data_IF_462649465643
#
_entry.id   IF_462649465643
#
_cell.length_a   1.000
_cell.length_b   1.000
_cell.length_c   1.000
_cell.angle_alpha   90.00
_cell.angle_beta   90.00
_cell.angle_gamma   90.00
#
_symmetry.space_group_name_H-M   'P 1'
#
loop_
_entity.id
_entity.type
_entity.pdbx_description
1 polymer ?
#
# COMPACT_ATOMS: atom_id res chain seq x y z
N UNK A 1 -42.70 0.97 58.20
CA UNK A 1 -42.37 0.38 56.56
C UNK A 1 -41.93 1.33 55.41
N UNK A 2 -40.91 1.05 54.97
CA UNK A 2 -40.13 2.15 53.72
C UNK A 2 -39.44 0.97 53.14
N UNK A 3 -39.87 1.05 51.86
CA UNK A 3 -39.50 -0.18 51.15
C UNK A 3 -37.54 -0.21 50.77
N UNK A 4 -37.51 -1.64 50.70
CA UNK A 4 -35.83 -1.94 49.81
C UNK A 4 -35.92 -1.27 48.91
N UNK A 5 -35.18 -0.24 48.35
CA UNK A 5 -34.54 0.10 46.88
C UNK A 5 -33.16 -0.93 46.62
N UNK A 6 -33.14 -1.93 46.34
CA UNK A 6 -31.75 -2.53 45.86
C UNK A 6 -31.52 -1.78 44.25
N UNK A 7 -30.03 -1.26 45.11
CA UNK A 7 -28.94 -0.47 44.13
C UNK A 7 -28.37 -1.49 43.25
N UNK A 8 -28.93 -2.14 42.14
CA UNK A 8 -28.25 -2.68 41.40
C UNK A 8 -27.12 -2.20 40.14
N UNK A 9 -25.76 -1.84 41.30
CA UNK A 9 -24.54 -1.70 40.81
C UNK A 9 -24.90 -2.54 39.44
N UNK A 10 -25.37 -2.58 38.40
CA UNK A 10 -24.90 -2.85 36.98
C UNK A 10 -23.07 -2.30 37.26
N UNK A 11 -22.14 -3.23 37.52
CA UNK A 11 -21.02 -3.09 37.05
C UNK A 11 -21.01 -3.21 35.33
N UNK A 12 -21.41 -2.25 34.70
CA UNK A 12 -20.96 -2.05 33.29
C UNK A 12 -19.60 -2.46 33.34
N UNK A 13 -19.27 -3.68 33.64
CA UNK A 13 -17.87 -4.15 32.78
C UNK A 13 -17.87 -4.04 31.44
N UNK A 14 -17.37 -2.88 31.10
CA UNK A 14 -16.61 -2.17 29.89
C UNK A 14 -15.53 -3.71 29.53
N UNK A 15 -16.68 -4.71 29.07
CA UNK A 15 -16.10 -5.37 28.04
C UNK A 15 -15.75 -4.92 27.08
N UNK A 16 -14.25 -3.86 26.80
CA UNK A 16 -13.57 -3.56 25.53
C UNK A 16 -14.30 -4.85 25.14
N UNK A 17 -15.26 -5.05 24.49
CA UNK A 17 -15.55 -5.79 23.17
C UNK A 17 -14.59 -5.30 22.34
N UNK A 18 -13.05 -5.76 22.12
CA UNK A 18 -12.11 -5.94 20.95
C UNK A 18 -13.28 -5.92 19.60
N UNK A 19 -12.92 -4.89 19.48
CA UNK A 19 -14.00 -3.91 18.22
C UNK A 19 -13.29 -5.41 16.86
N UNK A 20 -14.69 -6.83 16.82
CA UNK A 20 -14.11 -7.44 15.64
C UNK A 20 -13.68 -7.21 14.37
N UNK A 21 -12.72 -7.14 14.24
CA UNK A 21 -12.43 -6.45 12.93
C UNK A 21 -13.38 -7.09 11.81
N UNK A 22 -14.16 -6.64 10.78
CA UNK A 22 -15.39 -6.45 10.14
C UNK A 22 -14.87 -7.47 9.17
N UNK A 23 -13.51 -7.58 8.75
CA UNK A 23 -13.47 -9.13 7.70
C UNK A 23 -12.93 -10.12 8.28
N UNK A 24 -12.85 -10.70 9.89
CA UNK A 24 -12.48 -11.38 10.68
C UNK A 24 -11.67 -11.23 11.97
N UNK A 25 -11.13 -11.70 12.53
CA UNK A 25 -10.43 -12.01 13.51
C UNK A 25 -9.01 -11.52 14.13
N UNK A 26 -8.58 -11.23 12.73
CA UNK A 26 -6.70 -11.71 12.84
C UNK A 26 -5.55 -10.31 12.32
N UNK A 27 -6.08 -9.57 11.85
CA UNK A 27 -5.66 -8.29 11.44
C UNK A 27 -6.05 -6.86 11.31
N UNK A 28 -5.07 -5.56 11.32
CA UNK A 28 -5.42 -4.23 11.48
C UNK A 28 -6.57 -4.37 9.94
N UNK A 29 -7.34 -4.09 10.12
CA UNK A 29 -7.99 -3.27 8.96
C UNK A 29 -8.45 -1.60 8.87
N UNK A 30 -8.19 -1.15 7.88
CA UNK A 30 -8.54 0.56 7.56
C UNK A 30 -9.68 0.31 6.45
N UNK A 31 -10.86 0.87 7.06
CA UNK A 31 -12.19 1.38 6.72
C UNK A 31 -11.84 2.37 4.83
N UNK A 32 -11.50 2.30 4.06
CA UNK A 32 -11.71 3.05 2.72
C UNK A 32 -12.79 3.32 2.10
N UNK A 33 -13.44 4.69 2.73
CA UNK A 33 -14.40 5.78 2.39
C UNK A 33 -14.63 5.48 0.75
N UNK A 34 -15.96 4.72 0.28
CA UNK A 34 -16.05 5.30 -0.99
C UNK A 34 -16.36 6.70 -1.68
N UNK A 35 -15.97 7.29 -2.43
CA UNK A 35 -15.69 8.96 -3.16
C UNK A 35 -17.65 9.23 -2.87
N UNK A 36 -18.24 10.07 -2.17
CA UNK A 36 -19.03 10.72 -2.37
C UNK A 36 -19.57 11.62 -3.78
N UNK A 37 -19.22 11.46 -4.58
CA UNK A 37 -19.12 12.19 -5.92
C UNK A 37 -18.07 11.05 -7.02
N UNK A 38 -18.52 11.25 -7.91
CA UNK A 38 -17.62 10.20 -9.13
C UNK A 38 -17.52 11.43 -10.39
N UNK A 39 -16.17 12.34 -10.88
CA UNK A 39 -15.23 11.68 -10.00
C UNK A 39 -15.05 12.37 -9.13
N UNK A 40 -14.10 11.92 -7.95
CA UNK A 40 -13.67 12.41 -6.87
C UNK A 40 -13.11 13.78 -6.57
N UNK A 41 -13.44 14.69 -7.00
CA UNK A 41 -12.56 15.80 -7.19
C UNK A 41 -13.02 16.73 -6.55
N UNK A 42 -12.04 17.69 -5.59
CA UNK A 42 -12.05 19.15 -5.27
C UNK A 42 -11.51 19.91 -6.18
N UNK A 43 -11.84 21.02 -5.76
CA UNK A 43 -10.95 22.57 -6.51
C UNK A 43 -9.58 23.17 -5.82
N UNK A 44 -9.33 22.25 -4.58
CA UNK A 44 -8.35 22.01 -3.69
C UNK A 44 -7.28 21.58 -4.06
N UNK A 45 -7.70 19.98 -5.13
CA UNK A 45 -6.48 19.36 -5.90
C UNK A 45 -5.85 19.91 -6.61
N UNK A 46 -4.45 19.41 -6.63
CA UNK A 46 -3.38 19.75 -7.55
C UNK A 46 -4.13 19.75 -9.18
N UNK A 47 -3.79 20.28 -10.13
CA UNK A 47 -4.09 20.01 -11.43
C UNK A 47 -3.91 18.91 -12.19
N UNK A 48 -2.45 18.01 -11.89
CA UNK A 48 -2.31 16.79 -12.17
C UNK A 48 -3.14 15.61 -11.29
N UNK A 49 -3.58 16.11 -10.13
CA UNK A 49 -4.64 15.03 -10.18
C UNK A 49 -6.10 15.18 -10.12
N UNK A 50 -6.87 16.43 -10.11
CA UNK A 50 -7.88 16.46 -10.84
C UNK A 50 -7.60 16.01 -12.42
N UNK A 51 -6.71 16.71 -12.87
CA UNK A 51 -6.71 15.75 -14.54
C UNK A 51 -7.02 13.93 -14.76
N UNK A 52 -5.62 13.37 -13.69
CA UNK A 52 -6.29 12.17 -13.44
C UNK A 52 -7.61 11.48 -13.79
N UNK A 53 -8.21 11.97 -12.20
CA UNK A 53 -9.64 11.59 -11.65
C UNK A 53 -10.31 12.21 -12.67
N UNK A 54 -10.74 13.13 -13.95
CA UNK A 54 -11.52 13.41 -14.87
C UNK A 54 -11.24 12.42 -15.96
N UNK A 55 -9.82 12.41 -16.38
CA UNK A 55 -9.33 11.23 -17.56
C UNK A 55 -10.24 9.77 -17.40
N UNK A 56 -9.32 9.51 -16.00
CA UNK A 56 -10.08 8.10 -15.65
C UNK A 56 -11.55 7.86 -15.78
N UNK A 57 -12.29 8.46 -15.12
CA UNK A 57 -13.79 8.67 -15.43
C UNK A 57 -14.59 8.77 -17.16
N UNK A 58 -13.78 10.01 -17.38
CA UNK A 58 -13.94 10.35 -18.52
C UNK A 58 -13.62 9.26 -19.76
N UNK A 59 -12.32 8.13 -19.54
CA UNK A 59 -12.58 6.85 -20.22
C UNK A 59 -13.17 5.88 -20.05
N UNK A 60 -13.88 5.92 -18.96
CA UNK A 60 -14.66 4.81 -18.39
C UNK A 60 -15.79 5.26 -19.04
N UNK A 61 -16.50 5.97 -18.80
CA UNK A 61 -17.76 6.34 -18.60
C UNK A 61 -17.76 6.65 -20.64
N UNK A 62 -16.79 6.92 -21.12
CA UNK A 62 -16.92 6.79 -22.52
C UNK A 62 -16.98 4.96 -23.39
N UNK A 63 -16.13 3.82 -22.70
CA UNK A 63 -16.01 2.86 -22.80
C UNK A 63 -17.37 2.21 -22.07
N UNK A 64 -18.04 2.78 -21.13
CA UNK A 64 -18.98 1.91 -21.10
C UNK A 64 -20.82 2.72 -20.97
N UNK A 65 -20.62 3.29 -21.65
CA UNK A 65 -21.86 4.28 -22.46
C UNK A 65 -22.05 3.52 -24.08
N UNK A 66 -23.16 2.73 -23.69
CA UNK A 66 -24.44 2.45 -24.78
C UNK A 66 -23.57 0.83 -25.17
N UNK A 67 -24.76 0.05 -26.12
CA UNK A 67 -24.51 -1.40 -26.40
C UNK A 67 -23.60 -2.17 -26.93
N UNK A 68 -22.25 -0.88 -27.54
CA UNK A 68 -21.45 -1.28 -27.86
C UNK A 68 -19.63 -1.42 -26.57
N UNK A 69 -20.20 -1.44 -25.66
CA UNK A 69 -19.54 -1.90 -24.67
C UNK A 69 -18.10 -2.65 -24.88
N UNK A 70 -18.50 -3.85 -25.09
CA UNK A 70 -17.37 -4.89 -25.34
C UNK A 70 -16.27 -4.32 -26.33
N UNK A 71 -16.75 -3.70 -27.64
CA UNK A 71 -16.08 -2.81 -28.31
C UNK A 71 -15.01 -1.25 -28.23
N UNK A 72 -15.60 -1.05 -27.23
CA UNK A 72 -14.69 0.27 -26.41
C UNK A 72 -13.72 -0.11 -25.34
N UNK A 73 -14.14 -1.11 -24.54
CA UNK A 73 -13.19 -1.70 -23.67
C UNK A 73 -12.06 -2.35 -24.51
N UNK A 74 -12.24 -3.16 -25.42
CA UNK A 74 -11.17 -3.71 -26.02
C UNK A 74 -10.63 -2.49 -26.39
N UNK A 75 -10.86 -1.68 -27.48
CA UNK A 75 -9.79 -0.14 -27.70
C UNK A 75 -8.84 0.47 -26.71
N UNK A 76 -9.48 0.35 -25.08
CA UNK A 76 -8.83 0.80 -24.08
C UNK A 76 -7.51 -0.13 -24.17
N UNK A 77 -7.72 -1.29 -23.90
CA UNK A 77 -6.67 -2.56 -23.46
C UNK A 77 -5.92 -2.42 -24.78
N UNK A 78 -6.13 -2.37 -25.76
CA UNK A 78 -5.31 -2.72 -27.09
C UNK A 78 -4.46 -0.87 -27.27
N UNK A 79 -5.07 0.07 -26.86
CA UNK A 79 -4.11 1.18 -26.62
C UNK A 79 -3.24 1.03 -25.59
N UNK A 80 -3.31 0.62 -24.16
CA UNK A 80 -1.95 -0.28 -23.36
C UNK A 80 -1.11 -1.00 -23.99
N UNK A 81 -1.89 -2.30 -24.52
CA UNK A 81 -1.30 -3.39 -24.90
C UNK A 81 -0.16 -3.08 -26.11
N UNK A 82 -0.45 -1.88 -26.79
CA UNK A 82 0.67 -1.08 -28.11
C UNK A 82 1.56 -0.59 -27.53
N UNK A 83 1.94 0.09 -25.62
CA UNK A 83 2.92 0.83 -25.53
C UNK A 83 3.91 -0.12 -24.89
N UNK A 84 5.44 -0.47 -26.03
CA UNK A 84 6.27 -1.26 -25.57
C UNK A 84 7.32 -0.42 -25.56
N UNK A 85 7.00 0.45 -25.56
CA UNK A 85 8.31 1.84 -25.17
C UNK A 85 7.52 2.63 -24.40
N UNK A 86 8.50 3.59 -23.46
CA UNK A 86 7.94 4.50 -22.09
C UNK A 86 8.46 5.38 -23.32
N UNK A 87 7.30 5.63 -23.88
CA UNK A 87 7.09 7.28 -24.79
C UNK A 87 6.29 8.36 -24.19
N UNK A 88 5.91 9.48 -24.33
CA UNK A 88 5.87 10.15 -23.71
C UNK A 88 4.58 10.41 -23.41
N UNK A 89 3.50 9.39 -24.43
CA UNK A 89 2.06 8.72 -23.77
C UNK A 89 2.55 8.57 -22.55
N UNK A 90 3.03 7.19 -22.46
CA UNK A 90 3.22 6.33 -21.02
C UNK A 90 3.29 6.99 -20.17
N UNK A 91 4.53 8.01 -20.35
CA UNK A 91 5.51 9.09 -19.15
C UNK A 91 4.07 10.02 -18.84
N UNK A 92 3.23 11.08 -19.80
CA UNK A 92 2.01 11.39 -19.00
C UNK A 92 0.76 10.21 -18.36
N UNK A 93 0.48 9.08 -18.89
CA UNK A 93 -0.03 8.63 -18.22
C UNK A 93 0.31 8.45 -16.51
N UNK A 94 1.79 7.80 -16.94
CA UNK A 94 2.43 7.62 -15.11
C UNK A 94 2.56 8.57 -14.37
N UNK A 95 2.76 9.83 -14.97
CA UNK A 95 2.22 11.21 -14.42
C UNK A 95 1.00 11.27 -13.09
N UNK A 96 0.00 11.25 -14.44
CA UNK A 96 -1.11 11.83 -13.85
C UNK A 96 -1.62 10.43 -13.00
N UNK A 97 -1.01 9.13 -12.75
CA UNK A 97 -1.48 7.94 -12.29
C UNK A 97 -0.64 8.49 -10.87
N UNK A 98 0.56 8.63 -10.87
CA UNK A 98 1.75 8.61 -9.69
C UNK A 98 0.98 10.21 -9.07
N UNK A 99 1.05 11.24 -9.22
CA UNK A 99 0.07 12.10 -8.73
C UNK A 99 -1.10 11.60 -8.27
N UNK A 100 -2.51 11.10 -8.51
CA UNK A 100 -3.24 10.50 -7.93
C UNK A 100 -3.21 9.85 -6.39
N UNK A 101 -2.15 8.74 -6.87
CA UNK A 101 -2.17 7.84 -5.57
C UNK A 101 -0.89 8.27 -4.86
N UNK A 102 -0.63 9.49 -5.01
CA UNK A 102 0.63 10.18 -3.91
C UNK A 102 -0.53 11.09 -3.50
N UNK A 103 -1.61 11.66 -3.54
CA UNK A 103 -2.01 12.87 -3.06
C UNK A 103 -2.95 12.07 -2.26
N UNK A 104 -3.76 11.48 -2.28
CA UNK A 104 -4.27 10.59 -1.19
C UNK A 104 -4.18 8.87 -1.69
N UNK A 105 -3.43 8.25 -1.11
CA UNK A 105 -3.72 6.76 -1.62
C UNK A 105 -5.20 6.16 -1.29
N UNK A 106 -5.29 6.72 0.13
CA UNK A 106 -6.99 6.24 0.37
C UNK A 106 -8.00 6.28 -0.33
N UNK A 107 -7.84 7.38 -0.85
CA UNK A 107 -8.97 8.15 -1.73
C UNK A 107 -8.65 7.41 -3.28
N UNK A 108 -7.67 6.99 -3.56
CA UNK A 108 -7.29 6.67 -4.91
C UNK A 108 -7.27 4.70 -4.97
N UNK A 109 -7.09 4.14 -4.06
CA UNK A 109 -7.18 2.68 -3.82
C UNK A 109 -8.76 2.62 -3.75
N UNK A 110 -9.75 3.83 -2.74
CA UNK A 110 -11.40 3.54 -2.74
C UNK A 110 -11.68 3.94 -4.46
N UNK A 111 -11.18 4.67 -5.10
CA UNK A 111 -11.99 4.91 -6.25
C UNK A 111 -11.56 3.71 -7.31
N UNK A 112 -9.95 2.87 -7.51
CA UNK A 112 -9.74 2.09 -8.10
C UNK A 112 -10.72 0.85 -8.24
N UNK A 113 -11.10 0.66 -6.57
CA UNK A 113 -12.21 -1.12 -6.12
C UNK A 113 -13.63 -0.38 -6.77
N UNK A 114 -13.94 0.53 -6.98
CA UNK A 114 -15.76 1.26 -7.20
C UNK A 114 -16.08 0.42 -8.47
N UNK A 115 -17.15 -0.47 -7.74
CA UNK A 115 -17.78 -1.35 -8.52
C UNK A 115 -19.00 -0.75 -9.16
N UNK A 116 -19.10 0.54 -9.17
CA UNK A 116 -19.75 1.09 -9.90
C UNK A 116 -19.82 1.04 -11.49
N UNK A 117 -18.97 0.52 -11.70
CA UNK A 117 -18.70 0.52 -13.58
C UNK A 117 -18.34 -0.97 -13.56
N UNK A 118 -19.44 -1.79 -13.27
CA UNK A 118 -19.14 -3.37 -13.56
C UNK A 118 -18.47 -3.93 -14.98
N UNK A 119 -18.86 -3.61 -16.20
CA UNK A 119 -18.27 -3.56 -17.17
C UNK A 119 -16.48 -3.17 -17.88
N UNK A 120 -16.25 -2.03 -16.97
CA UNK A 120 -14.76 -2.00 -16.77
C UNK A 120 -14.70 -0.94 -15.56
N UNK A 121 -14.43 -1.67 -14.59
CA UNK A 121 -13.36 -1.20 -13.38
C UNK A 121 -12.52 -0.41 -13.25
N UNK A 122 -12.24 0.29 -12.59
CA UNK A 122 -11.05 1.67 -12.69
C UNK A 122 -9.48 0.64 -12.64
N UNK A 123 -9.49 -0.31 -11.45
CA UNK A 123 -8.56 -1.50 -11.18
C UNK A 123 -8.32 -2.11 -12.52
N UNK A 124 -8.78 -2.42 -13.63
CA UNK A 124 -8.55 -2.93 -14.93
C UNK A 124 -7.66 -2.01 -16.00
N UNK A 125 -7.74 -0.59 -15.77
CA UNK A 125 -7.23 0.92 -16.23
C UNK A 125 -6.02 0.45 -15.94
N UNK A 126 -5.87 0.76 -14.26
CA UNK A 126 -4.58 0.38 -13.68
C UNK A 126 -3.60 -0.67 -14.01
N UNK A 127 -4.27 -1.96 -14.08
CA UNK A 127 -3.53 -3.00 -14.00
C UNK A 127 -2.78 -3.25 -15.65
N UNK A 128 -3.95 -2.32 -16.78
CA UNK A 128 -3.49 -2.49 -17.77
C UNK A 128 -2.38 -1.36 -18.51
N UNK A 129 -2.30 -0.07 -17.35
CA UNK A 129 -1.14 0.71 -16.90
C UNK A 129 0.23 0.72 -16.56
N UNK A 130 0.04 -0.78 -15.80
CA UNK A 130 1.23 -1.37 -14.91
C UNK A 130 1.71 -2.41 -16.46
N UNK A 131 0.89 -3.22 -16.61
CA UNK A 131 1.70 -4.01 -17.64
C UNK A 131 2.35 -3.26 -18.97
N UNK A 132 1.61 -2.13 -19.54
CA UNK A 132 2.90 -1.33 -20.36
C UNK A 132 3.73 -0.87 -19.83
N UNK A 133 3.64 -0.42 -18.53
CA UNK A 133 4.72 0.17 -17.81
C UNK A 133 6.06 -1.22 -17.56
N UNK A 134 5.68 -2.42 -17.53
CA UNK A 134 5.83 -3.89 -17.44
C UNK A 134 6.92 -4.20 -18.53
N UNK A 135 5.90 -3.57 -20.56
CA UNK A 135 6.32 -4.13 -21.72
C UNK A 135 7.41 -3.14 -21.74
N UNK A 136 7.33 -1.73 -21.70
CA UNK A 136 8.01 -0.86 -21.56
C UNK A 136 9.45 -0.38 -21.21
N UNK A 137 9.72 -1.88 -19.97
CA UNK A 137 11.23 -1.92 -19.08
C UNK A 137 11.45 -3.31 -19.17
N UNK A 138 10.58 -4.14 -20.46
CA UNK A 138 11.11 -5.57 -20.53
C UNK A 138 12.42 -6.10 -20.19
N UNK A 139 13.36 -4.84 -20.98
CA UNK A 139 15.03 -4.68 -21.28
C UNK A 139 15.64 -4.57 -19.65
N UNK A 140 15.20 -3.83 -18.98
CA UNK A 140 15.63 -2.97 -17.78
C UNK A 140 14.71 -3.02 -16.52
N UNK A 141 15.42 -4.60 -15.82
CA UNK A 141 14.55 -5.05 -14.60
C UNK A 141 14.93 -3.91 -13.71
N UNK A 142 15.93 -3.09 -13.40
CA UNK A 142 16.59 -2.09 -12.82
C UNK A 142 14.99 -0.83 -12.81
N UNK A 143 15.26 -0.18 -13.44
CA UNK A 143 14.08 0.57 -14.07
C UNK A 143 12.77 0.21 -13.94
N UNK A 144 12.27 -0.81 -14.45
CA UNK A 144 11.05 -1.55 -14.21
C UNK A 144 10.96 -1.56 -12.79
N UNK A 145 11.49 -2.15 -11.59
CA UNK A 145 11.02 -2.44 -10.34
C UNK A 145 11.31 -0.75 -9.36
N UNK A 146 12.17 0.24 -10.16
CA UNK A 146 11.53 1.43 -9.64
C UNK A 146 10.66 2.20 -9.78
N UNK A 147 10.11 2.13 -11.19
CA UNK A 147 8.71 2.61 -11.39
C UNK A 147 7.73 1.77 -10.93
N UNK A 148 8.00 0.32 -10.55
CA UNK A 148 6.54 -0.26 -10.17
C UNK A 148 6.31 0.20 -8.58
N UNK A 149 7.46 0.32 -8.14
CA UNK A 149 7.66 0.19 -6.24
C UNK A 149 7.35 2.08 -6.61
N UNK A 150 7.37 3.02 -7.48
CA UNK A 150 6.85 4.16 -7.24
C UNK A 150 5.14 4.29 -7.51
N UNK A 151 4.78 3.47 -8.46
CA UNK A 151 3.62 3.73 -9.43
C UNK A 151 2.27 2.98 -8.16
N UNK A 152 2.71 1.74 -7.23
CA UNK A 152 1.87 0.09 -6.79
C UNK A 152 2.36 0.73 -4.84
N UNK A 153 3.33 0.72 -4.75
CA UNK A 153 3.32 1.68 -3.05
C UNK A 153 2.47 3.06 -2.91
N UNK A 154 1.54 2.48 -1.80
CA UNK A 154 0.50 3.99 -1.61
C UNK A 154 1.44 4.50 -0.81
N UNK A 155 2.16 4.48 -0.14
CA UNK A 155 3.25 4.89 0.94
C UNK A 155 5.00 4.34 1.00
N UNK A 156 5.81 5.53 0.89
CA UNK A 156 7.06 5.27 1.13
C UNK A 156 7.67 5.88 2.27
N UNK A 157 8.08 5.46 3.56
CA UNK A 157 8.29 6.19 4.40
C UNK A 157 9.75 5.49 5.08
N UNK A 158 10.28 6.52 5.40
CA UNK A 158 11.33 6.02 6.77
C UNK A 158 11.13 5.96 7.97
N UNK A 159 11.11 5.08 8.77
CA UNK A 159 10.44 4.57 9.80
C UNK A 159 10.77 3.93 10.61
N UNK A 160 10.90 4.42 12.51
CA UNK A 160 11.12 3.78 13.06
C UNK A 160 10.15 3.23 14.14
N UNK A 161 10.26 1.25 14.14
CA UNK A 161 9.39 0.64 14.72
C UNK A 161 9.33 0.92 16.33
N UNK A 162 8.06 1.28 16.95
CA UNK A 162 8.14 1.75 18.60
C UNK A 162 7.17 -0.16 18.98
N UNK A 163 6.74 -0.25 18.44
CA UNK A 163 5.77 -1.64 18.63
C UNK A 163 5.34 -2.38 17.94
N UNK A 164 5.24 -3.78 17.99
CA UNK A 164 4.78 -4.83 17.31
C UNK A 164 3.91 -5.89 18.16
N UNK A 165 2.74 -5.96 17.86
CA UNK A 165 1.63 -6.92 18.19
C UNK A 165 1.22 -8.01 17.40
N UNK A 166 1.64 -9.32 18.27
CA UNK A 166 1.57 -10.56 17.26
C UNK A 166 -0.26 -10.72 17.68
N UNK A 167 -0.62 -11.48 16.52
CA UNK A 167 -1.94 -11.74 16.14
C UNK A 167 -1.79 -13.19 14.93
N UNK A 168 -2.61 -14.22 16.15
CA UNK A 168 -3.04 -15.68 15.20
C UNK A 168 -3.52 -15.20 13.85
N UNK A 169 -2.93 -15.41 12.44
CA UNK A 169 -3.74 -15.23 11.37
C UNK A 169 -4.80 -16.96 11.20
N UNK A 170 -5.35 -16.47 10.32
CA UNK A 170 -6.44 -17.52 9.74
C UNK A 170 -6.21 -18.16 8.56
N UNK A 171 -4.86 -18.10 7.89
CA UNK A 171 -4.49 -18.91 6.31
C UNK A 171 -4.49 -20.24 7.09
N UNK A 172 -5.22 -21.16 6.05
CA UNK A 172 -5.11 -22.96 6.08
C UNK A 172 -4.28 -23.41 6.18
N UNK A 173 -3.17 -22.45 6.20
CA UNK A 173 -1.47 -22.98 6.76
C UNK A 173 -0.99 -22.12 7.85
N UNK A 174 -1.24 -23.71 8.99
CA UNK A 174 -1.70 -23.33 10.58
C UNK A 174 -0.50 -22.67 11.20
N UNK A 175 0.34 -21.83 10.78
CA UNK A 175 1.76 -21.64 10.81
C UNK A 175 1.92 -19.51 11.04
N UNK A 176 1.12 -19.01 10.27
CA UNK A 176 2.01 -17.55 9.91
C UNK A 176 0.98 -16.87 10.86
N UNK A 177 2.03 -16.41 11.89
CA UNK A 177 1.83 -15.01 12.65
C UNK A 177 1.78 -14.07 12.05
N UNK A 178 0.46 -13.04 12.11
CA UNK A 178 0.60 -11.96 11.88
C UNK A 178 1.08 -10.68 12.98
N UNK A 179 1.95 -9.67 12.47
CA UNK A 179 2.71 -8.81 12.90
C UNK A 179 1.89 -7.72 12.52
N UNK A 180 1.15 -6.87 13.81
CA UNK A 180 1.37 -5.25 13.94
C UNK A 180 1.97 -4.77 13.94
N UNK A 181 2.83 -3.89 13.10
CA UNK A 181 3.62 -3.14 13.59
C UNK A 181 3.20 -1.72 13.60
N UNK A 182 3.45 -1.12 14.62
CA UNK A 182 3.40 0.52 14.86
C UNK A 182 4.38 1.04 14.34
N UNK A 183 4.73 2.14 14.03
CA UNK A 183 5.84 3.11 13.72
C UNK A 183 5.74 4.71 14.14
N UNK A 184 6.60 5.33 14.53
CA UNK A 184 7.12 6.45 14.40
C UNK A 184 7.37 6.63 12.99
N UNK A 185 6.82 7.83 12.26
CA UNK A 185 7.35 8.31 10.65
C UNK A 185 8.48 9.09 10.48
N UNK A 186 9.83 8.86 10.69
CA UNK A 186 10.76 10.13 10.55
C UNK A 186 10.91 10.79 9.55
N UNK A 187 10.29 10.23 8.00
CA UNK A 187 10.48 11.03 6.57
C UNK A 187 9.18 10.25 5.95
N UNK A 188 8.70 11.01 4.68
CA UNK A 188 7.42 10.86 4.25
C UNK A 188 7.69 11.09 2.67
N UNK A 189 8.29 9.85 2.53
CA UNK A 189 8.79 9.88 0.58
C UNK A 189 7.92 10.27 -0.09
N UNK A 190 6.54 9.37 -0.20
CA UNK A 190 5.00 9.15 -0.87
C UNK A 190 4.32 9.27 0.19
N UNK A 191 2.91 9.22 -1.03
CA UNK A 191 1.79 8.97 0.40
C UNK A 191 1.37 10.07 1.24
N UNK A 192 0.45 11.34 0.89
CA UNK A 192 0.96 12.80 1.27
C UNK A 192 0.00 12.73 2.75
N UNK A 193 -1.39 11.83 2.86
CA UNK A 193 -2.38 11.54 3.88
C UNK A 193 -2.47 10.09 4.37
N UNK A 194 -1.87 10.11 5.75
CA UNK A 194 -1.59 9.04 6.42
C UNK A 194 -3.06 8.14 6.98
N UNK A 195 -3.78 7.05 7.44
CA UNK A 195 -4.36 6.81 7.62
C UNK A 195 -4.19 6.78 9.26
N UNK A 196 -5.56 7.08 10.08
CA UNK A 196 -5.13 7.02 11.53
C UNK A 196 -4.44 6.13 12.22
N UNK A 197 -3.86 6.03 13.08
CA UNK A 197 -3.37 4.82 14.04
C UNK A 197 -4.48 4.35 15.20
N UNK A 198 -4.79 2.71 15.04
CA UNK A 198 -5.60 2.32 16.30
C UNK A 198 -4.75 1.86 17.62
N UNK A 199 -5.35 2.68 18.38
CA UNK A 199 -4.62 2.43 19.98
C UNK A 199 -4.82 0.88 19.74
N UNK A 200 -5.75 0.36 19.57
CA UNK A 200 -5.83 -0.98 19.95
C UNK A 200 -4.88 -2.03 19.90
N UNK A 201 -3.77 -2.05 18.85
CA UNK A 201 -3.07 -2.24 18.42
C UNK A 201 -1.51 -2.15 18.70
N UNK A 202 -1.38 -1.00 19.78
CA UNK A 202 -0.16 -0.66 20.93
C UNK A 202 -0.49 -1.16 22.31
N UNK A 203 0.89 -1.52 22.91
CA UNK A 203 0.50 -1.83 24.39
C UNK A 203 1.15 -1.53 25.39
N UNK A 204 1.81 0.18 25.14
CA UNK A 204 1.48 0.85 25.44
C UNK A 204 0.79 2.48 24.50
N UNK A 205 -0.36 3.04 24.89
CA UNK A 205 -0.40 3.50 24.60
C UNK A 205 0.42 5.00 24.63
N UNK A 206 1.53 5.41 23.77
CA UNK A 206 2.22 6.65 23.89
C UNK A 206 1.68 7.72 24.17
N UNK A 207 2.16 9.11 24.95
CA UNK A 207 1.23 10.14 24.62
C UNK A 207 1.61 10.41 23.44
N UNK A 208 1.64 9.62 22.28
CA UNK A 208 0.88 10.36 20.64
C UNK A 208 -1.20 10.80 21.35
N UNK A 209 -0.55 12.12 20.98
CA UNK A 209 -1.62 12.65 21.40
C UNK A 209 -3.30 11.35 20.72
N UNK A 210 -4.09 11.39 21.44
CA UNK A 210 -5.43 10.34 20.70
C UNK A 210 -6.34 11.54 19.83
N UNK A 211 -5.52 12.10 18.39
CA UNK A 211 -5.95 12.91 17.76
C UNK A 211 -7.08 12.41 17.17
N UNK A 212 -8.40 11.84 17.23
CA UNK A 212 -9.49 12.11 16.83
C UNK A 212 -9.53 11.28 15.13
N UNK A 213 -10.43 10.80 15.03
CA UNK A 213 -10.89 9.79 13.71
C UNK A 213 -10.87 10.86 12.34
N UNK A 214 -10.14 12.00 12.42
CA UNK A 214 -9.54 12.49 10.95
C UNK A 214 -8.45 12.06 10.05
N UNK A 215 -8.05 12.14 9.24
CA UNK A 215 -7.00 11.93 8.35
C UNK A 215 -6.07 13.34 8.95
N UNK A 216 -4.85 12.75 9.35
CA UNK A 216 -3.92 13.41 9.84
C UNK A 216 -3.13 14.06 8.50
N UNK A 217 -3.12 14.85 8.20
CA UNK A 217 -1.81 15.91 7.58
C UNK A 217 -0.33 16.10 8.19
N UNK A 218 0.36 15.84 7.42
CA UNK A 218 2.17 15.73 7.58
C UNK A 218 2.44 17.20 8.68
N UNK A 219 1.91 17.71 9.41
CA UNK A 219 1.92 19.17 10.07
C UNK A 219 2.28 18.58 11.38
N UNK A 220 1.86 17.06 11.70
CA UNK A 220 1.78 16.79 13.35
C UNK A 220 3.45 16.22 13.59
N UNK A 221 4.29 16.25 14.72
CA UNK A 221 5.57 15.78 14.83
C UNK A 221 5.69 14.64 15.07
N UNK A 222 6.48 13.73 14.17
CA UNK A 222 6.49 12.12 14.52
C UNK A 222 4.89 11.52 14.19
N UNK A 223 4.40 11.36 13.43
CA UNK A 223 3.26 10.72 12.95
C UNK A 223 3.02 9.51 13.25
N UNK A 224 1.94 8.64 13.29
CA UNK A 224 2.41 7.15 13.66
C UNK A 224 1.27 6.80 11.95
N UNK A 225 2.35 5.51 11.89
CA UNK A 225 1.98 4.85 10.85
C UNK A 225 1.50 3.49 11.28
N UNK A 226 0.60 2.78 10.79
CA UNK A 226 0.42 1.51 11.85
C UNK A 226 0.65 0.23 10.08
N UNK A 227 0.54 -0.91 10.33
CA UNK A 227 0.55 -2.00 9.56
C UNK A 227 0.52 -3.08 9.72
N UNK A 228 0.09 -4.30 8.95
CA UNK A 228 0.31 -6.23 9.25
C UNK A 228 1.76 -6.15 8.29
N UNK A 229 2.23 -7.00 8.84
CA UNK A 229 3.51 -7.68 8.37
C UNK A 229 3.48 -9.24 8.93
N UNK A 230 3.58 -10.11 7.73
CA UNK A 230 4.05 -11.37 7.95
C UNK A 230 5.58 -11.45 8.20
N UNK A 231 5.80 -12.17 9.19
CA UNK A 231 7.43 -12.63 9.34
C UNK A 231 7.81 -13.79 8.16
N UNK A 232 8.52 -13.82 7.74
CA UNK A 232 9.08 -15.12 6.67
C UNK A 232 8.29 -15.20 5.96
N UNK A 233 7.32 -14.18 5.76
CA UNK A 233 6.72 -14.76 4.60
C UNK A 233 7.28 -15.77 3.08
N UNK A 234 7.02 -16.51 3.00
CA UNK A 234 7.52 -17.71 2.11
C UNK A 234 6.65 -17.39 0.73
N UNK A 235 7.74 -16.73 -0.51
CA UNK A 235 7.71 -15.92 -1.55
C UNK A 235 8.36 -16.34 -3.05
N UNK A 236 9.08 -17.64 -2.56
CA UNK A 236 9.81 -18.51 -4.06
C UNK A 236 9.01 -19.73 -3.75
N UNK A 237 8.84 -20.64 -4.92
CA UNK A 237 8.44 -21.65 -5.06
C UNK A 237 7.62 -21.37 -6.27
N UNK A 238 7.65 -22.68 -7.28
CA UNK A 238 6.82 -23.41 -8.06
C UNK A 238 5.31 -23.28 -8.09
N UNK A 239 4.38 -22.95 -9.38
CA UNK A 239 3.15 -22.45 -9.24
C UNK A 239 2.39 -23.62 -8.73
N UNK A 240 2.96 -25.04 -8.28
CA UNK A 240 2.39 -26.35 -7.72
C UNK A 240 3.28 -26.81 -6.47
N UNK A 241 4.34 -26.16 -6.22
CA UNK A 241 5.05 -26.47 -4.97
C UNK A 241 5.96 -25.60 -4.29
N UNK A 242 5.62 -25.34 -3.26
CA UNK A 242 6.70 -24.53 -2.33
C UNK A 242 7.15 -24.92 -2.46
N UNK A 243 8.78 -24.93 -2.24
CA UNK A 243 10.38 -25.30 -2.26
C UNK A 243 10.14 -24.69 -0.80
N UNK A 244 11.06 -25.98 0.28
CA UNK A 244 11.22 -25.84 1.52
C UNK A 244 12.40 -25.28 1.38
N UNK A 245 13.60 -24.71 0.48
CA UNK A 245 14.58 -24.46 0.80
C UNK A 245 14.64 -22.80 1.03
N UNK A 246 14.80 -22.72 2.26
CA UNK A 246 15.64 -21.54 3.19
C UNK A 246 16.24 -19.74 2.64
N UNK A 247 15.26 -19.58 1.68
CA UNK A 247 15.88 -18.00 2.42
C UNK A 247 14.05 -17.50 2.73
N UNK A 248 14.36 -17.30 3.79
CA UNK A 248 13.41 -16.48 4.50
C UNK A 248 13.39 -14.89 3.88
N UNK A 249 12.71 -14.73 2.89
CA UNK A 249 12.53 -13.25 2.45
C UNK A 249 11.85 -12.23 3.08
N UNK A 250 12.59 -11.66 4.29
CA UNK A 250 11.90 -10.70 5.29
C UNK A 250 12.34 -10.52 6.57
N UNK A 251 13.45 -9.28 6.61
CA UNK A 251 13.83 -9.60 8.02
C UNK A 251 12.83 -9.34 9.12
N UNK A 252 12.99 -9.81 10.46
CA UNK A 252 11.83 -9.28 11.15
C UNK A 252 11.93 -8.05 11.97
N UNK A 253 10.85 -7.49 11.39
CA UNK A 253 10.66 -5.98 11.69
C UNK A 253 10.39 -5.92 13.43
N UNK A 254 11.64 -5.35 14.16
CA UNK A 254 11.80 -5.14 15.26
C UNK A 254 11.42 -4.21 16.00
N UNK A 255 10.59 -3.42 17.28
CA UNK A 255 10.90 -2.77 18.05
C UNK A 255 12.46 -2.12 18.28
N UNK A 256 12.41 -0.63 18.32
CA UNK A 256 13.61 -0.09 18.71
C UNK A 256 14.29 0.64 17.07
N UNK A 257 14.04 -0.53 15.82
CA UNK A 257 15.45 -0.25 14.96
C UNK A 257 14.39 0.33 13.54
N UNK A 258 15.39 1.17 12.50
CA UNK A 258 14.81 1.88 11.68
C UNK A 258 14.54 1.49 10.25
N UNK A 259 13.54 1.76 8.95
CA UNK A 259 13.16 0.58 8.31
C UNK A 259 12.54 1.69 7.29
N UNK A 260 13.22 1.41 6.05
CA UNK A 260 12.41 1.89 4.35
C UNK A 260 11.09 0.82 4.91
N UNK A 261 10.30 1.58 4.57
CA UNK A 261 9.10 0.40 4.08
C UNK A 261 8.32 1.63 2.70
N UNK A 262 7.85 0.30 1.98
CA UNK A 262 6.72 0.62 1.05
C UNK A 262 5.98 0.03 0.31
N UNK A 263 4.47 0.63 1.16
CA UNK A 263 3.04 0.04 1.67
C UNK A 263 2.48 -0.20 0.99
N UNK A 264 1.21 -0.84 0.44
CA UNK A 264 0.35 -0.74 -0.23
C UNK A 264 -0.80 -1.57 0.50
N UNK A 265 -1.98 -1.11 0.31
CA UNK A 265 -3.67 -1.19 0.22
C UNK A 265 -4.22 -2.76 -0.42
N UNK A 266 -4.12 -3.69 0.68
CA UNK A 266 -4.54 -4.70 -0.51
C UNK A 266 -5.94 -5.04 -0.02
N UNK A 267 -7.33 -5.04 -0.27
CA UNK A 267 -7.99 -5.38 -0.26
C UNK A 267 -8.73 -6.65 0.46
N UNK A 268 -9.49 -6.54 1.48
CA UNK A 268 -9.76 -7.63 2.41
C UNK A 268 -11.57 -8.06 2.29
N UNK A 269 -12.11 -7.13 2.39
CA UNK A 269 -13.37 -7.64 2.41
C UNK A 269 -14.37 -6.09 1.76
N UNK A 270 -15.64 -6.53 1.57
CA UNK A 270 -16.48 -5.53 1.31
C UNK A 270 -17.33 -5.31 2.16
N UNK A 271 -17.12 -3.78 2.41
CA UNK A 271 -18.50 -3.50 3.56
C UNK A 271 -20.24 -3.78 3.18
N UNK A 272 -20.54 -4.58 4.11
CA UNK A 272 -21.94 -4.74 3.85
C UNK A 272 -23.23 -3.40 4.01
N UNK A 273 -22.12 -2.34 4.91
CA UNK A 273 -22.94 -1.07 5.24
C UNK A 273 -23.04 -0.19 3.99
N UNK A 274 -22.16 -0.65 3.12
CA UNK A 274 -22.51 0.64 1.70
C UNK A 274 -21.46 1.64 2.23
N UNK A 275 -20.94 1.83 3.16
CA UNK A 275 -19.93 3.02 3.45
C UNK A 275 -18.58 3.01 2.83
N UNK A 276 -17.80 2.14 2.45
CA UNK A 276 -16.53 1.97 1.70
C UNK A 276 -15.75 0.36 2.16
N UNK A 277 -15.07 0.11 1.40
CA UNK A 277 -14.65 -1.20 1.50
C UNK A 277 -13.48 -1.39 2.78
N UNK A 278 -13.34 -2.80 2.90
CA UNK A 278 -11.48 -3.11 4.33
C UNK A 278 -10.66 -3.29 3.56
N UNK A 279 -9.62 -2.84 3.66
CA UNK A 279 -8.32 -2.85 3.17
C UNK A 279 -7.35 -3.38 4.45
N UNK A 280 -6.09 -3.93 4.35
CA UNK A 280 -4.97 -4.12 5.41
C UNK A 280 -4.09 -3.06 4.81
N UNK A 281 -3.30 -2.95 5.99
CA UNK A 281 -1.71 -1.87 5.22
C UNK A 281 -0.59 -3.06 5.17
N UNK A 282 0.15 -3.20 4.13
CA UNK A 282 0.98 -4.17 3.97
C UNK A 282 2.61 -3.90 3.20
N UNK A 283 3.84 -3.91 3.44
CA UNK A 283 4.80 -3.97 2.95
C UNK A 283 4.29 -4.72 1.19
N UNK A 284 4.61 -4.14 0.05
CA UNK A 284 4.75 -4.52 -0.95
C UNK A 284 5.35 -5.62 -1.32
N UNK A 285 5.14 -6.55 -2.21
CA UNK A 285 5.57 -7.96 -2.89
C UNK A 285 5.91 -7.34 -4.14
N UNK A 286 7.39 -7.50 -4.24
CA UNK A 286 8.13 -6.79 -5.50
C UNK A 286 8.44 -8.63 -6.56
N UNK A 287 8.00 -8.75 -7.63
CA UNK A 287 8.41 -9.47 -8.42
C UNK A 287 10.06 -9.23 -9.01
N UNK A 288 10.36 -10.63 -8.59
CA UNK A 288 12.18 -10.34 -8.76
C UNK A 288 11.62 -11.55 -10.05
N UNK A 289 12.97 -11.30 -11.18
CA UNK A 289 13.20 -11.91 -12.09
C UNK A 289 13.63 -13.35 -11.85
N UNK A 290 13.59 -14.40 -12.49
CA UNK A 290 12.80 -15.90 -12.44
C UNK A 290 13.62 -16.14 -13.62
N UNK A 291 14.59 -17.58 -13.35
CA UNK A 291 15.60 -18.42 -14.73
C UNK A 291 14.52 -18.95 -15.55
N UNK A 292 13.57 -19.30 -14.96
CA UNK A 292 12.49 -20.13 -15.79
C UNK A 292 10.67 -19.64 -15.26
N UNK A 293 9.72 -20.04 -16.15
CA UNK A 293 8.47 -19.84 -16.53
C UNK A 293 8.04 -19.85 -15.29
N UNK A 294 7.92 -21.31 -14.25
CA UNK A 294 7.78 -21.76 -13.33
C UNK A 294 7.59 -21.53 -11.81
N UNK A 295 8.88 -20.58 -11.68
CA UNK A 295 9.25 -20.24 -10.48
C UNK A 295 8.97 -18.74 -10.38
N UNK A 296 8.42 -18.03 -9.16
CA UNK A 296 8.09 -17.10 -8.91
C UNK A 296 9.20 -16.94 -7.67
N UNK A 297 9.76 -15.44 -7.45
CA UNK A 297 10.30 -15.21 -6.46
C UNK A 297 10.19 -13.53 -6.43
N UNK A 298 9.75 -13.13 -4.81
CA UNK A 298 9.41 -12.17 -4.60
C UNK A 298 10.31 -11.27 -3.37
N UNK A 299 10.12 -10.03 -3.55
CA UNK A 299 11.02 -9.44 -2.41
C UNK A 299 10.32 -8.54 -1.53
N UNK A 300 10.18 -8.54 -0.23
CA UNK A 300 9.35 -7.54 0.59
C UNK A 300 9.92 -6.60 1.05
N UNK A 301 9.40 -5.35 0.42
CA UNK A 301 9.89 -3.78 0.33
C UNK A 301 9.90 -3.36 2.06
N UNK A 302 10.17 -4.03 3.04
CA UNK A 302 10.65 -3.50 4.36
C UNK A 302 12.15 -3.71 4.49
N UNK A 303 12.82 -2.49 4.37
CA UNK A 303 14.26 -2.59 4.13
C UNK A 303 15.05 -2.10 5.46
N UNK A 304 15.65 -3.09 6.05
CA UNK A 304 16.23 -2.41 7.08
C UNK A 304 17.71 -1.62 6.85
N UNK A 305 17.27 -0.77 7.82
CA UNK A 305 18.35 0.45 8.23
C UNK A 305 19.45 -0.37 9.52
N UNK A 306 20.66 -0.26 8.92
CA UNK A 306 22.07 -0.44 9.58
C UNK A 306 22.83 0.26 9.40
N UNK A 307 23.72 0.24 10.55
CA UNK A 307 25.33 1.25 10.60
C UNK A 307 26.44 0.28 9.78
N UNK A 308 26.97 0.64 8.73
CA UNK A 308 28.00 -0.09 8.27
C UNK A 308 29.31 0.48 9.07
N UNK A 309 30.42 -0.83 8.45
CA UNK A 309 31.95 -0.38 9.27
C UNK A 309 32.32 1.00 9.32
N UNK A 310 31.90 1.88 8.32
CA UNK A 310 32.23 2.93 8.98
C UNK A 310 31.12 3.79 9.38
N UNK A 311 30.88 3.68 9.97
CA UNK A 311 29.94 4.78 11.01
C UNK A 311 28.47 5.11 10.64
N UNK A 312 28.23 4.78 9.03
CA UNK A 312 27.47 5.14 7.97
C UNK A 312 26.12 4.89 8.09
N UNK A 313 24.64 4.93 8.29
CA UNK A 313 23.46 4.49 8.10
C UNK A 313 22.81 3.91 6.60
N UNK A 314 23.19 2.53 6.12
CA UNK A 314 22.85 1.96 5.37
C UNK A 314 21.94 1.42 5.02
N UNK A 315 20.91 1.56 3.64
CA UNK A 315 19.72 0.36 3.92
C UNK A 315 20.17 -0.44 2.99
N UNK A 316 19.84 -1.71 3.46
CA UNK A 316 20.25 -3.60 3.22
C UNK A 316 19.10 -4.25 1.91
N UNK A 317 19.36 -4.43 1.09
CA UNK A 317 18.57 -4.87 -0.29
C UNK A 317 19.02 -5.84 -0.53
N UNK A 318 18.46 -7.07 0.34
CA UNK A 318 19.20 -8.33 0.03
C UNK A 318 19.22 -8.59 -1.55
N UNK A 319 18.34 -8.68 -2.37
CA UNK A 319 18.01 -8.78 -3.78
C UNK A 319 18.51 -7.80 -4.72
N UNK A 320 19.28 -6.69 -4.31
CA UNK A 320 19.66 -5.79 -4.99
C UNK A 320 18.37 -5.56 -6.17
N UNK A 321 17.32 -5.15 -5.48
CA UNK A 321 16.16 -4.74 -6.55
C UNK A 321 16.25 -3.67 -7.45
N UNK A 322 16.55 -2.97 -6.93
CA UNK A 322 16.73 -1.40 -7.86
C UNK A 322 17.86 -1.48 -8.44
N UNK A 323 18.87 -2.22 -9.09
CA UNK A 323 20.21 -2.56 -9.55
C UNK A 323 21.36 -1.65 -8.90
N UNK A 324 21.15 -1.03 -7.84
CA UNK A 324 22.27 -0.14 -6.89
C UNK A 324 23.01 -0.65 -5.89
N UNK A 325 23.16 -1.85 -5.85
CA UNK A 325 23.85 -2.57 -5.07
C UNK A 325 22.96 -3.46 -4.16
N UNK A 326 23.69 -4.21 -2.88
CA UNK A 326 23.18 -5.07 -1.93
C UNK A 326 22.67 -4.18 -0.54
N UNK A 327 23.77 -3.55 -0.55
CA UNK A 327 23.83 -2.26 0.80
C UNK A 327 24.38 -0.85 -0.26
N UNK A 328 23.09 0.45 -0.04
CA UNK A 328 23.35 1.62 -0.25
C UNK A 328 23.33 2.76 1.04
N UNK A 329 24.42 3.90 0.84
CA UNK A 329 24.11 4.96 1.90
C UNK A 329 22.45 5.30 2.20
N UNK A 330 21.52 5.70 3.38
CA UNK A 330 20.33 5.82 3.34
C UNK A 330 19.96 7.13 2.83
N UNK A 331 21.04 7.97 3.12
CA UNK A 331 20.82 9.75 1.91
C UNK A 331 21.23 9.42 0.67
N UNK A 332 21.89 8.65 0.30
CA UNK A 332 22.25 7.46 -1.56
C UNK A 332 20.77 7.02 -2.02
N UNK A 333 20.31 6.26 -1.05
CA UNK A 333 18.95 6.02 -1.55
C UNK A 333 17.83 6.65 -1.42
N UNK A 334 17.72 7.91 -0.90
CA UNK A 334 16.34 8.75 -0.96
C UNK A 334 16.77 9.47 -2.01
N UNK A 335 17.25 10.23 -1.94
CA UNK A 335 17.77 11.01 -3.07
C UNK A 335 17.63 10.79 -4.59
N UNK A 336 17.98 9.03 -4.47
CA UNK A 336 17.65 8.52 -6.46
C UNK A 336 16.03 8.06 -5.94
N UNK A 337 15.24 7.95 -5.27
CA UNK A 337 13.73 7.74 -5.08
C UNK A 337 13.86 9.20 -5.54
N UNK A 338 13.67 10.12 -4.44
CA UNK A 338 13.27 11.36 -4.87
C UNK A 338 13.42 12.45 -6.17
N UNK A 339 15.16 11.67 -7.12
CA UNK A 339 14.84 12.11 -8.23
C UNK A 339 14.39 11.70 -9.65
N UNK A 340 14.02 10.39 -8.93
CA UNK A 340 13.07 10.00 -9.73
C UNK A 340 11.42 10.51 -9.71
N UNK A 341 11.27 10.71 -9.28
CA UNK A 341 10.32 11.33 -8.51
C UNK A 341 9.46 12.93 -9.07
N UNK A 342 10.79 13.31 -8.73
CA UNK A 342 11.12 14.60 -9.57
C UNK A 342 10.89 13.99 -10.80
N UNK A 343 11.67 13.24 -11.49
CA UNK A 343 11.36 12.98 -13.18
C UNK A 343 9.85 12.30 -13.64
N UNK A 344 9.02 11.76 -12.81
CA UNK A 344 7.81 11.56 -13.04
C UNK A 344 6.70 12.29 -12.94
N UNK A 345 7.02 13.62 -12.10
CA UNK A 345 6.32 14.75 -11.62
C UNK A 345 6.95 16.03 -12.99
N UNK A 346 7.85 15.79 -13.65
CA UNK A 346 8.04 16.40 -14.83
C UNK A 346 7.52 16.15 -16.72
N UNK A 347 6.94 14.60 -16.53
CA UNK A 347 6.53 14.16 -17.83
C UNK A 347 5.51 15.05 -18.57
#
# INVERSE_FOLDING_TARGET
MIRHTALLILAATVLVHAQRNPCGETGLVYQLRWPERQPPVSIYMPYDVLLGYIALDSIINWATTYNETWGRVQQVRSFLERRTSFDDTLKKIVRSLYAMADYDPMLFEATLRSFRWPQLPPHMIYGGIIEAVTRAWANDLGALHRDLVLLEADYIAHVKVVDTVHRSGKFELDWTTLVVTTCQVLDLIKGQVLPPCNPAFTHTAPEVQAGTKQLKTLSSSGPCLQFTYVPNARLSGTTDIIEPDDERLGHVITPGNEYIVMLTFPFMCRDTAGIGDYYELHPLAVELPCNDEWHFNVSITAYPITTDSSGTAVVRMPKNEYGWGTEIPLTTFKQRLLDRIREIRNY
#
